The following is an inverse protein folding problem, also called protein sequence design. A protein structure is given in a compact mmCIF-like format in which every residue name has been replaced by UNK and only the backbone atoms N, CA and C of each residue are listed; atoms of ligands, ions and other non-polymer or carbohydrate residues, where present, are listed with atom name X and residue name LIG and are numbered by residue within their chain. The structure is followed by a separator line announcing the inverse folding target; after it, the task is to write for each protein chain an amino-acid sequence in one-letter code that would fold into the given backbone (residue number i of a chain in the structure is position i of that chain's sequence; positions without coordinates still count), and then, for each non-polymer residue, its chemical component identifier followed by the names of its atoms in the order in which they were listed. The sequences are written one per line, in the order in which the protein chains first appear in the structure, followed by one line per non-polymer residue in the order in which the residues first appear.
data_IF_501509944011
#
_entry.id   IF_501509944011
#
_cell.length_a   1.000
_cell.length_b   1.000
_cell.length_c   1.000
_cell.angle_alpha   90.00
_cell.angle_beta   90.00
_cell.angle_gamma   90.00
#
_symmetry.space_group_name_H-M   'P 1'
#
loop_
_entity.id
_entity.type
_entity.pdbx_description
1 polymer ?
#
# COMPACT_ATOMS: atom_id res chain seq x y z
N UNK A 1 -20.86 1.73 11.46
CA UNK A 1 -22.18 0.74 11.09
C UNK A 1 -20.85 -0.42 10.69
N UNK A 2 -21.15 -2.05 11.91
CA UNK A 2 -20.15 -2.84 11.39
C UNK A 2 -21.13 -3.70 10.40
N UNK A 3 -20.24 -3.90 9.64
CA UNK A 3 -21.12 -4.63 8.57
C UNK A 3 -20.24 -5.90 8.02
N UNK A 4 -21.11 -7.15 7.92
CA UNK A 4 -20.61 -8.30 7.78
C UNK A 4 -20.29 -8.65 6.14
N UNK A 5 -19.71 -10.22 5.88
CA UNK A 5 -19.50 -10.16 4.20
C UNK A 5 -20.90 -10.27 3.78
N UNK A 6 -21.72 -10.75 2.75
CA UNK A 6 -22.66 -10.26 2.34
C UNK A 6 -23.82 -9.36 2.26
N UNK A 7 -23.89 -8.55 3.30
CA UNK A 7 -24.51 -7.18 3.68
C UNK A 7 -24.35 -6.02 2.33
N UNK A 8 -25.82 -5.94 2.09
CA UNK A 8 -25.48 -5.05 0.84
C UNK A 8 -25.44 -3.52 1.94
N UNK A 9 -24.02 -3.05 0.91
CA UNK A 9 -23.54 -1.48 1.62
C UNK A 9 -24.44 -0.70 0.49
N UNK A 10 -24.45 -0.49 -0.54
CA UNK A 10 -24.74 0.42 -1.13
C UNK A 10 -25.31 -0.05 -3.06
N UNK A 11 -25.84 0.76 -3.37
CA UNK A 11 -26.23 0.07 -5.02
C UNK A 11 -25.21 0.53 -6.17
N UNK A 12 -24.98 0.61 -7.21
CA UNK A 12 -24.21 0.70 -8.80
C UNK A 12 -24.30 2.31 -8.71
N UNK A 13 -23.58 3.30 -8.73
CA UNK A 13 -23.47 4.47 -8.76
C UNK A 13 -23.34 5.52 -7.72
N UNK A 14 -23.05 4.67 -6.33
CA UNK A 14 -22.61 5.34 -4.86
C UNK A 14 -21.47 5.38 -4.91
N UNK A 15 -20.82 6.29 -4.71
CA UNK A 15 -19.41 6.77 -4.76
C UNK A 15 -18.57 6.20 -3.09
N UNK A 16 -18.47 4.46 -3.46
CA UNK A 16 -18.08 3.55 -2.59
C UNK A 16 -16.18 3.54 -2.87
N UNK A 17 -15.74 3.29 -1.49
CA UNK A 17 -14.28 3.30 -1.32
C UNK A 17 -13.91 1.99 -0.28
N UNK A 18 -12.81 1.26 -0.65
CA UNK A 18 -12.76 0.44 0.08
C UNK A 18 -13.38 -1.18 -0.46
N UNK A 19 -13.44 -2.18 0.68
CA UNK A 19 -13.23 -3.62 0.63
C UNK A 19 -15.04 -4.19 -0.03
N UNK A 20 -15.27 -4.04 -1.43
CA UNK A 20 -16.37 -4.23 -1.50
C UNK A 20 -16.48 -5.06 -2.65
N UNK A 21 -17.45 -5.57 -3.37
CA UNK A 21 -17.77 -6.36 -4.83
C UNK A 21 -18.91 -6.21 -5.31
N UNK A 22 -19.18 -6.45 -6.34
CA UNK A 22 -21.06 -6.00 -7.01
C UNK A 22 -20.96 -7.34 -7.16
N UNK A 23 -22.06 -6.97 -6.97
CA UNK A 23 -23.05 -8.57 -6.99
C UNK A 23 -25.06 -7.67 -8.18
N UNK A 24 -24.60 -7.86 -9.42
CA UNK A 24 -25.69 -7.45 -10.12
C UNK A 24 -25.50 -5.42 -9.97
N UNK A 25 -26.95 -5.12 -9.37
CA UNK A 25 -26.93 -3.97 -9.40
C UNK A 25 -26.44 -3.35 -7.63
N UNK A 26 -25.85 -4.23 -7.03
CA UNK A 26 -25.99 -4.10 -5.49
C UNK A 26 -24.75 -4.14 -4.90
N UNK A 27 -24.01 -3.37 -4.31
CA UNK A 27 -22.33 -3.80 -3.61
C UNK A 27 -22.96 -4.14 -2.48
N UNK A 28 -21.91 -5.13 -2.09
CA UNK A 28 -22.00 -6.27 -1.03
C UNK A 28 -20.41 -5.94 -0.22
N UNK A 29 -20.46 -6.32 0.81
CA UNK A 29 -18.84 -6.45 1.77
C UNK A 29 -18.54 -8.25 1.27
N UNK A 30 -17.16 -7.53 1.19
CA UNK A 30 -16.74 -8.85 1.18
C UNK A 30 -16.05 -9.15 2.15
N UNK A 31 -15.70 -8.31 3.58
CA UNK A 31 -15.14 -8.84 4.77
C UNK A 31 -15.80 -8.08 6.09
N UNK A 32 -15.64 -8.64 7.17
CA UNK A 32 -15.83 -7.64 7.96
C UNK A 32 -15.65 -6.50 8.16
N UNK A 33 -16.33 -5.17 8.20
CA UNK A 33 -15.75 -3.77 8.31
C UNK A 33 -17.09 -3.24 8.84
N UNK A 34 -16.04 -1.84 9.21
CA UNK A 34 -16.81 -0.48 9.77
C UNK A 34 -17.62 0.28 8.51
N UNK A 35 -18.68 0.29 7.75
CA UNK A 35 -19.74 1.42 8.00
C UNK A 35 -19.17 2.67 7.88
N UNK A 36 -18.71 3.89 7.18
CA UNK A 36 -18.33 5.43 7.29
C UNK A 36 -19.42 6.03 6.12
N UNK A 37 -20.51 6.58 6.30
CA UNK A 37 -21.16 7.59 5.57
C UNK A 37 -20.49 8.79 5.57
N UNK A 38 -19.90 9.57 4.87
CA UNK A 38 -19.89 10.95 4.82
C UNK A 38 -19.95 11.66 4.03
N UNK A 39 -21.08 12.21 4.32
CA UNK A 39 -22.24 12.57 3.20
C UNK A 39 -22.71 11.86 1.44
N UNK A 40 -21.88 11.87 0.28
CA UNK A 40 -22.32 11.28 -0.69
C UNK A 40 -21.49 10.10 -0.56
N UNK A 41 -19.77 9.69 0.29
CA UNK A 41 -18.97 8.67 0.07
C UNK A 41 -19.34 8.12 1.00
N UNK A 42 -19.58 6.37 0.95
CA UNK A 42 -19.66 5.29 1.56
C UNK A 42 -18.26 4.75 1.57
N UNK A 43 -17.74 5.07 3.02
CA UNK A 43 -16.18 4.22 2.83
C UNK A 43 -16.29 3.04 3.60
N UNK A 44 -15.78 1.72 3.50
CA UNK A 44 -15.47 0.79 4.26
C UNK A 44 -14.54 -0.10 4.66
N UNK A 45 -14.23 0.51 5.61
CA UNK A 45 -12.86 0.17 6.19
C UNK A 45 -12.50 -1.33 7.13
N UNK A 46 -12.28 -2.57 6.34
CA UNK A 46 -12.07 -3.82 7.05
C UNK A 46 -11.68 -3.69 8.63
N UNK A 47 -12.32 -4.34 9.43
CA UNK A 47 -11.73 -4.79 10.96
C UNK A 47 -9.95 -5.66 10.61
N UNK A 48 -10.33 -6.55 9.85
CA UNK A 48 -8.68 -6.96 9.47
C UNK A 48 -8.92 -7.24 8.52
N UNK A 49 -7.60 -7.38 7.91
CA UNK A 49 -6.88 -7.77 6.20
C UNK A 49 -5.59 -6.76 6.47
N UNK A 50 -5.03 -7.37 5.00
CA UNK A 50 -3.64 -6.95 4.35
C UNK A 50 -3.93 -5.62 4.45
N UNK A 51 -3.12 -4.56 3.95
CA UNK A 51 -2.80 -3.49 3.78
C UNK A 51 -3.37 -3.62 1.87
N UNK A 52 -3.75 -2.99 1.87
CA UNK A 52 -4.21 -1.98 0.27
C UNK A 52 -3.40 -0.90 -0.48
N UNK A 53 -2.77 -1.06 -0.88
CA UNK A 53 -1.77 0.41 -1.19
C UNK A 53 -2.23 0.97 -1.64
N UNK A 54 -2.67 2.33 -1.51
CA UNK A 54 -3.26 3.41 -2.11
C UNK A 54 -1.95 4.41 -2.62
N UNK A 55 -2.69 4.79 -3.92
CA UNK A 55 -1.27 6.51 -4.36
C UNK A 55 -1.22 7.19 -3.42
N UNK A 56 -0.08 7.91 -3.04
CA UNK A 56 -0.30 8.67 -1.95
C UNK A 56 0.27 8.39 -0.56
N UNK A 57 -0.27 6.86 -0.16
CA UNK A 57 -0.09 6.93 1.10
C UNK A 57 1.72 6.19 1.32
N UNK A 58 1.46 6.65 3.02
CA UNK A 58 3.23 6.54 3.43
C UNK A 58 3.14 4.77 4.06
N UNK A 59 3.99 3.98 3.80
CA UNK A 59 3.76 2.85 4.26
C UNK A 59 5.21 2.45 5.04
N UNK A 60 5.35 1.83 6.04
CA UNK A 60 6.79 1.19 6.52
C UNK A 60 6.74 -0.13 6.33
N UNK A 61 7.62 -0.57 5.74
CA UNK A 61 8.31 -1.87 4.86
C UNK A 61 9.63 -2.27 5.45
N UNK A 62 9.53 -3.44 5.47
CA UNK A 62 10.69 -4.44 5.89
C UNK A 62 11.48 -4.91 4.53
N UNK A 63 12.24 -4.45 4.72
CA UNK A 63 13.67 -5.43 3.29
C UNK A 63 14.00 -7.17 3.24
N UNK A 64 13.36 -7.69 2.92
CA UNK A 64 13.38 -8.89 2.61
C UNK A 64 14.46 -9.37 1.44
N UNK A 65 14.78 -8.75 0.53
CA UNK A 65 15.48 -8.92 -0.41
C UNK A 65 16.37 -7.98 -1.19
N UNK A 66 17.93 -7.77 -1.16
CA UNK A 66 18.51 -6.68 -2.08
C UNK A 66 18.62 -7.53 -3.33
N UNK A 67 18.32 -6.54 -4.75
CA UNK A 67 18.76 -6.98 -6.34
C UNK A 67 19.24 -6.23 -6.15
N UNK A 68 20.25 -6.31 -7.57
CA UNK A 68 21.26 -5.68 -8.21
C UNK A 68 20.65 -3.89 -8.66
N UNK A 69 19.49 -4.08 -9.05
CA UNK A 69 18.42 -3.16 -9.54
C UNK A 69 17.47 -2.33 -8.34
N UNK A 70 17.48 -2.99 -7.30
CA UNK A 70 16.76 -2.46 -6.02
C UNK A 70 16.49 -3.56 -4.87
N UNK A 71 15.49 -2.94 -4.34
CA UNK A 71 14.99 -3.82 -2.84
C UNK A 71 13.80 -4.18 -2.95
N UNK A 72 13.13 -5.58 -2.56
CA UNK A 72 12.19 -5.80 -2.50
C UNK A 72 12.01 -5.68 -0.91
N UNK A 73 10.77 -5.31 -1.01
CA UNK A 73 10.39 -4.83 0.29
C UNK A 73 8.73 -5.27 0.76
N UNK A 74 8.45 -6.15 2.27
CA UNK A 74 7.34 -6.49 2.52
C UNK A 74 6.82 -5.38 4.00
N UNK A 75 5.41 -4.95 2.66
CA UNK A 75 4.87 -3.66 3.33
C UNK A 75 3.21 -4.13 3.79
N UNK A 76 3.26 -5.59 4.14
CA UNK A 76 2.30 -5.84 5.05
C UNK A 76 0.91 -6.01 3.59
N UNK A 77 1.62 -6.33 2.16
CA UNK A 77 0.19 -6.32 1.43
C UNK A 77 0.05 -7.94 0.80
N UNK A 78 -1.20 -7.73 0.18
CA UNK A 78 -0.79 -8.92 -0.82
C UNK A 78 0.44 -9.31 -1.62
N UNK A 79 1.10 -7.88 -2.06
CA UNK A 79 2.39 -8.31 -2.90
C UNK A 79 3.28 -7.72 -1.80
N UNK A 80 4.84 -7.76 -2.69
CA UNK A 80 5.80 -7.49 -1.73
C UNK A 80 5.99 -5.86 -2.71
N UNK A 81 6.51 -4.93 -2.23
CA UNK A 81 7.11 -3.76 -2.98
C UNK A 81 8.25 -4.27 -3.71
N UNK A 82 8.45 -3.43 -4.52
CA UNK A 82 9.49 -3.21 -5.04
C UNK A 82 10.37 -1.91 -5.13
N UNK A 83 11.33 -1.31 -4.44
CA UNK A 83 11.47 -0.15 -4.75
C UNK A 83 12.72 -0.10 -5.62
N UNK A 84 12.65 0.79 -6.54
CA UNK A 84 13.66 1.19 -7.40
C UNK A 84 14.86 1.90 -6.57
N UNK A 85 15.73 1.82 -7.49
CA UNK A 85 17.38 2.79 -7.11
C UNK A 85 16.83 4.05 -7.45
N UNK A 86 16.28 4.49 -8.13
CA UNK A 86 16.08 5.73 -8.60
C UNK A 86 15.18 6.52 -7.73
N UNK A 87 14.60 5.70 -7.21
CA UNK A 87 12.99 5.76 -5.81
C UNK A 87 13.87 6.23 -5.05
N UNK A 88 15.02 5.30 -4.62
CA UNK A 88 15.47 5.29 -3.06
C UNK A 88 16.65 5.64 -2.63
N UNK A 89 16.95 6.41 -3.53
CA UNK A 89 18.74 6.82 -3.58
C UNK A 89 18.16 8.54 -4.39
N UNK A 90 18.75 9.82 -3.67
CA UNK A 90 18.82 10.67 -4.58
C UNK A 90 20.00 11.11 -5.22
N UNK A 91 21.27 10.65 -5.28
CA UNK A 91 22.47 10.20 -6.02
C UNK A 91 22.14 9.33 -7.26
N UNK A 92 22.94 9.68 -7.76
CA UNK A 92 23.25 9.17 -8.49
C UNK A 92 24.33 7.38 -8.31
N UNK A 93 24.02 6.20 -7.65
CA UNK A 93 24.31 5.16 -7.78
C UNK A 93 25.31 4.42 -9.16
N UNK A 94 26.08 4.40 -9.22
CA UNK A 94 26.72 3.32 -10.16
C UNK A 94 26.80 1.85 -9.30
N UNK A 95 25.92 1.09 -10.26
CA UNK A 95 25.08 -0.12 -10.03
C UNK A 95 26.33 -1.34 -10.59
N UNK A 96 27.29 -0.41 -10.77
CA UNK A 96 28.58 -1.87 -11.42
C UNK A 96 29.66 -0.94 -10.39
N UNK A 97 29.34 -0.23 -9.35
CA UNK A 97 30.93 -0.09 -8.61
C UNK A 97 30.47 0.30 -7.10
N UNK A 98 29.29 0.24 -6.82
CA UNK A 98 28.44 0.60 -5.25
C UNK A 98 27.84 -0.97 -5.28
N UNK A 99 28.33 -1.39 -3.97
CA UNK A 99 27.22 -2.59 -3.39
C UNK A 99 25.77 -2.15 -2.58
N UNK A 100 24.99 -2.06 -2.98
CA UNK A 100 24.02 -1.74 -2.66
C UNK A 100 23.03 -2.06 -1.33
N UNK A 101 23.74 -3.21 -0.56
CA UNK A 101 24.35 -3.60 0.43
C UNK A 101 24.48 -2.62 1.77
N UNK A 102 25.31 -1.58 1.49
CA UNK A 102 25.85 -0.57 1.90
C UNK A 102 24.44 0.69 2.21
N UNK A 103 23.41 0.52 1.10
CA UNK A 103 22.50 1.63 1.79
C UNK A 103 21.18 1.17 2.45
N UNK A 104 21.03 -0.01 2.03
CA UNK A 104 19.84 -0.73 3.03
C UNK A 104 20.02 -2.12 3.23
N UNK A 105 20.06 -2.88 4.27
CA UNK A 105 20.49 -4.18 4.53
C UNK A 105 18.86 -4.93 4.71
N UNK A 106 19.23 -6.51 4.67
CA UNK A 106 18.21 -7.07 5.28
C UNK A 106 17.57 -6.92 6.48
N UNK A 107 16.13 -6.58 6.76
CA UNK A 107 15.61 -6.70 8.01
C UNK A 107 15.55 -5.23 8.23
N UNK A 108 16.29 -4.27 8.14
CA UNK A 108 15.89 -2.62 8.04
C UNK A 108 14.41 -1.84 7.47
N UNK A 109 14.41 -1.68 8.07
CA UNK A 109 12.80 -1.10 7.98
C UNK A 109 13.08 0.78 7.13
N UNK A 110 12.39 0.70 6.36
CA UNK A 110 12.26 1.93 5.03
C UNK A 110 10.60 2.17 5.24
N UNK A 111 10.19 3.72 5.36
CA UNK A 111 9.40 4.61 5.38
C UNK A 111 9.26 4.67 3.59
N UNK A 112 8.18 4.15 3.12
CA UNK A 112 7.96 4.87 1.44
C UNK A 112 6.72 5.03 1.38
N UNK A 113 7.00 6.48 0.63
CA UNK A 113 5.60 7.19 0.13
C UNK A 113 5.30 6.66 -1.20
N UNK A 114 4.01 5.74 -1.69
CA UNK A 114 4.08 5.52 -3.33
C UNK A 114 3.71 6.75 -4.22
N UNK A 115 4.08 7.62 -4.75
CA UNK A 115 4.92 8.73 -5.04
C UNK A 115 3.34 9.18 -6.32
N UNK A 116 2.50 9.66 -6.34
CA UNK A 116 1.73 10.20 -7.58
C UNK A 116 2.48 10.74 -8.84
N UNK A 117 4.14 10.92 -8.78
CA UNK A 117 4.46 11.68 -9.47
C UNK A 117 5.97 12.35 -9.68
N UNK A 118 6.16 12.26 -8.20
CA UNK A 118 8.08 12.58 -8.34
C UNK A 118 8.14 12.24 -6.92
N UNK A 119 9.10 11.97 -6.80
CA UNK A 119 9.69 11.56 -4.89
C UNK A 119 9.48 10.50 -4.18
N UNK A 120 9.69 9.32 -3.98
CA UNK A 120 9.52 8.55 -2.82
C UNK A 120 10.49 9.51 -1.39
N UNK A 121 9.58 9.93 -1.06
CA UNK A 121 10.75 10.50 0.53
C UNK A 121 10.83 9.14 1.59
N UNK A 122 12.09 8.67 1.42
CA UNK A 122 12.97 7.49 2.79
C UNK A 122 13.16 8.43 3.68
N UNK A 123 12.51 8.63 5.37
CA UNK A 123 13.12 8.89 6.52
C UNK A 123 13.22 7.19 7.03
N UNK A 124 14.88 7.07 7.01
CA UNK A 124 15.58 6.38 8.09
C UNK A 124 14.68 6.42 9.33
N UNK A 125 14.46 5.59 9.55
CA UNK A 125 14.06 5.22 11.72
C UNK A 125 14.96 4.98 11.72
N UNK A 126 15.72 5.93 12.38
CA UNK A 126 16.62 5.51 13.09
C UNK A 126 16.57 5.46 14.20
#
# INVERSE_FOLDING_TARGET
MIVVPGTVIGKRGDRLEGAYYFIGDYAVASSVAIKEVRGNKIKITPLSGIYIPNKGDIVIGRIIEVYPNGWQVDINSPYHGFLLIRDAVYEFVDITKTDLNNYYTYGEFISTCHPLGYTSIILPIT
#
